data_IF_586716322033
#
_entry.id   IF_586716322033
#
_cell.length_a   1.000
_cell.length_b   1.000
_cell.length_c   1.000
_cell.angle_alpha   90.00
_cell.angle_beta   90.00
_cell.angle_gamma   90.00
#
_symmetry.space_group_name_H-M   'P 1'
#
loop_
_entity.id
_entity.type
_entity.pdbx_description
1 polymer ?
#
# COMPACT_ATOMS: atom_id res chain seq x y z
N UNK A 1 -18.84 -60.21 20.59
CA UNK A 1 -20.20 -60.06 19.92
C UNK A 1 -20.12 -58.69 19.62
N UNK A 2 -19.96 -58.84 17.47
CA UNK A 2 -20.16 -58.11 16.66
C UNK A 2 -21.02 -57.62 16.57
N UNK A 3 -21.71 -56.52 16.19
CA UNK A 3 -23.02 -55.96 15.98
C UNK A 3 -22.87 -55.20 14.69
N UNK A 4 -22.88 -55.19 13.30
CA UNK A 4 -22.71 -54.49 11.67
C UNK A 4 -24.30 -54.26 12.00
N UNK A 5 -24.04 -53.15 11.81
CA UNK A 5 -25.15 -52.29 11.25
C UNK A 5 -25.55 -52.13 9.83
N UNK A 6 -26.22 -52.69 8.71
CA UNK A 6 -26.50 -52.36 7.74
C UNK A 6 -27.08 -51.21 7.25
N UNK A 7 -26.46 -50.08 6.66
CA UNK A 7 -27.67 -49.04 5.95
C UNK A 7 -28.35 -49.43 4.48
N UNK A 8 -29.45 -49.36 4.21
CA UNK A 8 -29.99 -50.13 3.05
C UNK A 8 -30.04 -48.51 2.29
N UNK A 9 -29.29 -48.97 1.04
CA UNK A 9 -29.83 -47.00 0.17
C UNK A 9 -30.92 -47.53 -0.61
N UNK A 10 -32.15 -47.22 -0.26
CA UNK A 10 -33.32 -46.88 -1.63
C UNK A 10 -32.72 -45.76 -2.60
N UNK A 11 -32.96 -46.40 -3.82
CA UNK A 11 -32.96 -45.62 -5.08
C UNK A 11 -34.40 -45.51 -5.67
N UNK A 12 -34.95 -44.27 -5.14
CA UNK A 12 -35.97 -44.21 -5.98
C UNK A 12 -36.01 -43.42 -7.35
N UNK A 13 -36.22 -44.39 -8.48
CA UNK A 13 -35.87 -43.78 -9.45
C UNK A 13 -37.42 -43.15 -9.92
N UNK A 14 -37.84 -41.63 -10.14
CA UNK A 14 -38.75 -40.74 -10.94
C UNK A 14 -38.38 -40.56 -12.36
N UNK A 15 -39.09 -41.17 -12.90
CA UNK A 15 -39.21 -41.31 -14.52
C UNK A 15 -40.24 -39.70 -14.62
N UNK A 16 -39.79 -38.57 -15.34
CA UNK A 16 -40.56 -37.67 -15.70
C UNK A 16 -40.59 -37.84 -17.29
N UNK A 17 -41.77 -38.11 -17.79
CA UNK A 17 -42.08 -37.70 -19.49
C UNK A 17 -42.31 -36.44 -20.00
N UNK A 18 -41.31 -36.51 -21.05
CA UNK A 18 -40.82 -35.15 -21.42
C UNK A 18 -41.99 -33.97 -21.86
N UNK A 19 -42.41 -33.25 -22.20
CA UNK A 19 -43.17 -32.29 -22.94
C UNK A 19 -42.60 -31.18 -23.43
N UNK A 20 -41.93 -31.17 -25.19
CA UNK A 20 -40.99 -29.82 -25.55
C UNK A 20 -42.03 -28.95 -25.86
N UNK A 21 -41.53 -27.99 -25.22
CA UNK A 21 -42.19 -26.43 -25.37
C UNK A 21 -41.50 -25.94 -25.91
N UNK A 22 -40.51 -26.19 -27.56
CA UNK A 22 -40.11 -24.79 -28.32
C UNK A 22 -40.84 -24.04 -28.51
N UNK A 23 -41.25 -22.99 -27.84
CA UNK A 23 -41.49 -21.41 -28.51
C UNK A 23 -40.83 -21.06 -29.00
N UNK A 24 -40.70 -20.45 -30.13
CA UNK A 24 -40.01 -19.56 -31.27
C UNK A 24 -38.90 -18.19 -30.68
N UNK A 25 -37.76 -18.47 -31.33
CA UNK A 25 -36.72 -17.94 -31.44
C UNK A 25 -37.32 -16.21 -31.31
N UNK A 26 -36.77 -15.15 -30.86
CA UNK A 26 -36.91 -13.97 -31.01
C UNK A 26 -35.29 -13.30 -30.75
N UNK A 27 -34.50 -13.50 -32.20
CA UNK A 27 -33.13 -12.94 -32.00
C UNK A 27 -33.34 -11.40 -31.42
N UNK A 28 -33.03 -11.19 -29.82
CA UNK A 28 -32.81 -9.85 -29.50
C UNK A 28 -31.19 -9.36 -30.10
N UNK A 29 -31.43 -8.76 -31.14
CA UNK A 29 -30.24 -7.84 -31.75
C UNK A 29 -29.43 -7.30 -30.61
N UNK A 30 -28.60 -7.45 -30.55
CA UNK A 30 -27.67 -6.64 -29.12
C UNK A 30 -27.66 -5.63 -29.75
N UNK A 31 -28.03 -4.02 -29.61
CA UNK A 31 -28.01 -3.27 -29.82
C UNK A 31 -26.40 -2.51 -29.78
N UNK A 32 -25.75 -2.61 -30.31
CA UNK A 32 -24.45 -2.03 -30.09
C UNK A 32 -24.81 -0.70 -29.98
N UNK A 33 -24.22 0.08 -28.75
CA UNK A 33 -24.12 0.86 -27.61
C UNK A 33 -23.81 1.64 -29.30
N UNK A 34 -24.34 3.42 -29.21
CA UNK A 34 -23.77 4.39 -30.52
C UNK A 34 -22.10 4.76 -30.04
N UNK A 35 -21.46 4.37 -31.46
CA UNK A 35 -20.08 5.26 -31.38
C UNK A 35 -20.23 6.34 -31.02
N UNK A 36 -20.05 7.27 -30.10
CA UNK A 36 -19.62 8.69 -30.27
C UNK A 36 -20.24 9.31 -29.44
N UNK A 37 -19.41 9.46 -27.61
CA UNK A 37 -19.27 10.37 -27.70
C UNK A 37 -17.83 9.85 -26.25
N UNK A 38 -16.60 9.84 -26.68
CA UNK A 38 -15.50 9.60 -25.95
C UNK A 38 -16.03 11.26 -24.49
N UNK A 39 -16.25 10.53 -23.63
CA UNK A 39 -16.28 11.52 -22.99
C UNK A 39 -15.40 11.84 -21.67
N UNK A 40 -14.34 12.72 -22.16
CA UNK A 40 -13.15 13.10 -21.81
C UNK A 40 -13.18 13.37 -20.41
N UNK A 41 -13.05 12.39 -19.41
CA UNK A 41 -13.22 11.55 -18.58
C UNK A 41 -11.65 12.59 -17.68
N UNK A 42 -11.75 14.54 -17.75
CA UNK A 42 -11.34 15.47 -17.11
C UNK A 42 -11.23 14.22 -15.63
N UNK A 43 -10.13 13.88 -15.30
CA UNK A 43 -9.66 13.35 -13.83
C UNK A 43 -9.55 14.46 -12.91
N UNK A 44 -10.25 14.48 -11.83
CA UNK A 44 -10.27 15.55 -11.29
C UNK A 44 -8.64 16.31 -11.01
N UNK A 45 -8.39 16.92 -10.67
CA UNK A 45 -6.47 17.99 -10.74
C UNK A 45 -6.45 17.43 -9.53
N UNK A 46 -5.46 16.50 -9.46
CA UNK A 46 -4.89 16.24 -7.59
C UNK A 46 -4.48 17.15 -6.79
N UNK A 47 -5.93 17.25 -5.47
CA UNK A 47 -5.67 18.06 -5.10
C UNK A 47 -5.30 17.56 -3.75
N UNK A 48 -4.61 18.70 -2.65
CA UNK A 48 -4.63 18.53 -1.31
C UNK A 48 -4.99 19.37 -0.49
N UNK A 49 -5.74 18.76 0.80
CA UNK A 49 -6.34 19.57 2.09
C UNK A 49 -5.27 19.28 3.13
N UNK A 50 -4.59 20.37 3.50
CA UNK A 50 -3.47 20.23 4.24
C UNK A 50 -4.34 19.41 5.91
N UNK A 51 -5.35 19.94 6.08
CA UNK A 51 -6.20 19.64 7.38
C UNK A 51 -6.79 18.31 7.77
N UNK A 52 -6.83 17.83 6.60
CA UNK A 52 -7.39 16.18 6.27
C UNK A 52 -6.27 15.19 5.27
N UNK A 53 -5.12 15.42 5.26
CA UNK A 53 -4.04 14.94 4.70
C UNK A 53 -2.60 14.88 5.31
N UNK A 54 -2.46 13.27 5.44
CA UNK A 54 -1.21 12.75 6.32
C UNK A 54 -0.55 12.16 4.95
N UNK A 55 1.27 12.50 5.41
CA UNK A 55 2.12 11.91 4.00
C UNK A 55 2.84 10.73 5.55
N UNK A 56 2.54 9.83 4.81
CA UNK A 56 3.19 8.49 5.44
C UNK A 56 4.70 8.34 4.13
N UNK A 57 5.64 8.67 5.22
CA UNK A 57 6.94 8.08 4.45
C UNK A 57 7.41 6.40 5.78
N UNK A 58 7.83 5.43 4.80
CA UNK A 58 7.41 4.09 5.46
C UNK A 58 8.99 3.20 4.69
N UNK A 59 9.45 2.79 5.98
CA UNK A 59 10.70 2.11 5.79
C UNK A 59 11.72 2.51 5.05
N UNK A 60 12.09 3.81 5.68
CA UNK A 60 13.50 4.61 5.34
C UNK A 60 14.59 4.42 6.26
N UNK A 61 14.84 3.15 6.94
CA UNK A 61 15.63 2.78 8.34
C UNK A 61 16.95 2.35 7.16
N UNK A 62 17.85 2.87 7.69
CA UNK A 62 19.41 2.47 7.04
C UNK A 62 19.57 1.04 6.47
N UNK A 63 18.87 -0.13 7.52
CA UNK A 63 19.32 -1.69 7.00
C UNK A 63 18.18 -1.73 6.19
N UNK A 64 17.36 -0.92 5.81
CA UNK A 64 15.88 -1.03 4.34
C UNK A 64 17.06 -0.34 3.19
N UNK A 65 17.58 0.83 3.41
CA UNK A 65 17.40 1.69 2.37
C UNK A 65 19.04 1.20 1.49
N UNK A 66 20.05 0.31 2.58
CA UNK A 66 21.89 -0.14 2.40
C UNK A 66 21.13 -1.53 1.22
N UNK A 67 19.66 -1.72 1.11
CA UNK A 67 19.68 -3.10 0.28
C UNK A 67 19.68 -2.18 -1.26
N UNK A 68 19.38 -0.79 -1.37
CA UNK A 68 19.04 -0.38 -2.45
C UNK A 68 20.51 -0.18 -3.26
N UNK A 69 20.91 -0.54 -4.36
CA UNK A 69 22.11 0.05 -5.31
C UNK A 69 22.47 1.94 -4.85
N UNK A 70 23.22 1.95 -5.09
CA UNK A 70 23.74 3.38 -4.59
C UNK A 70 23.53 4.41 -5.79
N UNK A 71 23.35 4.26 -6.86
CA UNK A 71 22.60 5.26 -7.75
C UNK A 71 20.72 5.31 -7.44
N UNK A 72 20.50 4.56 -7.05
CA UNK A 72 19.27 4.73 -6.63
C UNK A 72 18.72 4.97 -5.49
N UNK A 73 19.82 4.69 -4.22
CA UNK A 73 19.40 5.13 -3.07
C UNK A 73 19.73 6.85 -2.82
N UNK A 74 21.03 7.06 -3.35
CA UNK A 74 21.09 8.55 -3.45
C UNK A 74 20.09 9.49 -3.53
N UNK A 75 19.36 9.35 -5.02
CA UNK A 75 18.49 10.45 -5.63
C UNK A 75 17.20 9.78 -4.72
N UNK A 76 16.92 8.71 -4.44
CA UNK A 76 15.83 8.65 -4.11
C UNK A 76 15.11 9.24 -2.24
N UNK A 77 16.51 9.34 -1.54
CA UNK A 77 16.26 9.69 -0.59
C UNK A 77 16.44 11.14 -0.54
N UNK A 78 17.61 12.22 -1.22
CA UNK A 78 17.18 13.19 -1.26
C UNK A 78 15.81 13.69 -2.04
N UNK A 79 14.92 12.73 -3.12
CA UNK A 79 13.74 13.77 -2.90
C UNK A 79 12.97 13.32 -2.00
N UNK A 80 12.63 12.23 -1.19
CA UNK A 80 12.37 12.18 -0.15
C UNK A 80 12.44 13.31 1.04
N UNK A 81 14.14 13.83 0.69
CA UNK A 81 14.05 15.10 1.90
C UNK A 81 13.20 16.08 1.04
N UNK A 82 13.53 16.48 0.03
CA UNK A 82 12.76 17.71 -0.78
C UNK A 82 11.07 17.43 -0.61
N UNK A 83 10.67 16.01 -0.81
CA UNK A 83 9.42 16.27 -0.18
C UNK A 83 9.01 16.37 1.12
N UNK A 84 9.62 16.09 2.32
CA UNK A 84 9.03 16.16 3.42
C UNK A 84 9.10 17.68 3.98
N UNK A 85 9.90 17.89 3.23
CA UNK A 85 10.49 19.74 3.58
C UNK A 85 9.00 20.47 2.74
N UNK A 86 8.79 20.27 1.78
CA UNK A 86 7.56 20.82 1.27
C UNK A 86 6.50 20.59 2.21
N UNK A 87 6.13 19.06 2.26
CA UNK A 87 5.62 18.83 2.78
C UNK A 87 4.98 19.61 4.78
N UNK A 88 6.33 19.76 5.48
CA UNK A 88 6.20 20.92 6.85
C UNK A 88 5.81 21.94 6.81
N UNK A 89 6.52 22.65 5.23
CA UNK A 89 6.33 23.98 4.76
C UNK A 89 4.75 24.29 4.93
N UNK A 90 3.88 23.23 3.81
CA UNK A 90 2.47 23.25 3.98
C UNK A 90 1.55 22.42 5.40
N UNK A 91 2.71 22.31 5.90
CA UNK A 91 1.73 22.26 7.18
C UNK A 91 0.89 20.78 6.86
N UNK A 92 1.27 19.69 6.49
CA UNK A 92 1.17 19.16 6.76
C UNK A 92 1.32 17.82 7.50
N UNK A 93 0.22 17.18 7.82
CA UNK A 93 0.99 15.83 8.68
C UNK A 93 1.92 14.70 8.34
N UNK A 94 3.18 14.99 9.33
CA UNK A 94 3.94 13.61 8.33
C UNK A 94 4.34 12.94 9.49
N UNK A 95 4.00 11.39 9.51
CA UNK A 95 3.77 9.95 10.04
C UNK A 95 4.98 9.30 9.41
N UNK A 96 6.36 9.05 10.20
CA UNK A 96 7.02 8.06 9.42
C UNK A 96 6.27 6.81 10.28
N UNK A 97 6.91 5.67 9.24
CA UNK A 97 6.37 3.82 9.58
C UNK A 97 7.39 3.50 9.58
N UNK A 98 8.02 2.70 10.59
CA UNK A 98 9.46 2.44 10.59
C UNK A 98 8.87 0.72 10.79
N UNK A 99 9.82 -0.53 10.66
CA UNK A 99 10.06 -1.93 11.02
C UNK A 99 11.16 -1.90 12.03
N UNK A 100 11.01 -2.11 12.99
CA UNK A 100 11.63 -2.63 13.85
C UNK A 100 11.46 -3.68 14.94
N UNK A 101 12.08 -4.63 15.47
CA UNK A 101 11.91 -5.84 16.25
C UNK A 101 12.97 -5.46 17.55
N UNK A 102 12.22 -6.02 18.46
CA UNK A 102 13.47 -6.22 20.00
C UNK A 102 14.35 -7.16 19.51
N UNK A 103 15.03 -7.22 20.45
CA UNK A 103 16.08 -8.20 20.69
C UNK A 103 15.58 -9.72 20.80
N UNK A 104 16.26 -10.76 20.09
CA UNK A 104 15.82 -12.17 20.12
C UNK A 104 14.22 -12.23 19.06
N UNK A 105 13.88 -11.25 18.84
CA UNK A 105 12.72 -11.05 17.11
C UNK A 105 11.62 -12.28 17.97
N UNK A 106 11.15 -11.67 19.15
CA UNK A 106 9.93 -12.74 19.92
C UNK A 106 8.92 -12.11 18.85
N UNK A 107 8.75 -11.50 18.60
CA UNK A 107 7.57 -11.36 17.52
C UNK A 107 7.32 -12.33 16.26
N UNK A 108 8.44 -13.25 15.96
CA UNK A 108 8.84 -13.19 14.53
C UNK A 108 8.41 -15.03 14.92
N UNK A 109 7.56 -15.71 14.12
CA UNK A 109 7.12 -16.57 14.14
C UNK A 109 7.81 -17.42 12.61
N UNK A 110 8.75 -18.38 12.68
CA UNK A 110 9.59 -19.12 11.81
C UNK A 110 8.39 -19.42 10.62
N UNK A 111 7.36 -19.73 11.08
CA UNK A 111 6.12 -20.32 9.42
C UNK A 111 6.18 -18.64 8.42
N UNK A 112 6.32 -17.79 8.92
CA UNK A 112 6.67 -16.33 8.76
C UNK A 112 7.66 -16.39 7.23
N UNK A 113 7.43 -16.61 6.53
CA UNK A 113 8.47 -16.72 5.08
C UNK A 113 9.92 -15.49 5.31
N UNK A 114 8.77 -13.95 4.86
CA UNK A 114 9.31 -13.06 5.00
C UNK A 114 10.45 -12.45 6.27
N UNK A 115 9.76 -12.67 7.68
CA UNK A 115 10.67 -12.24 9.06
C UNK A 115 11.18 -13.56 9.01
N UNK A 116 11.24 -14.40 8.73
CA UNK A 116 12.24 -15.54 9.40
C UNK A 116 13.32 -15.57 9.05
N UNK A 117 13.24 -14.46 7.47
CA UNK A 117 14.79 -14.29 6.65
C UNK A 117 15.41 -13.00 7.49
N UNK A 118 14.75 -12.08 8.24
CA UNK A 118 14.77 -11.21 8.67
C UNK A 118 15.47 -11.48 10.09
N UNK A 119 15.11 -11.93 11.12
CA UNK A 119 15.38 -12.77 12.43
C UNK A 119 16.74 -13.19 11.95
N UNK A 120 16.99 -13.99 11.19
CA UNK A 120 18.39 -14.98 10.70
C UNK A 120 19.21 -13.83 10.33
N UNK A 121 19.07 -12.55 9.22
CA UNK A 121 20.10 -11.78 9.29
C UNK A 121 20.34 -10.62 10.58
N UNK A 122 19.50 -11.06 11.60
CA UNK A 122 19.64 -9.73 12.58
C UNK A 122 19.66 -8.35 12.12
N UNK A 123 18.91 -7.97 11.08
CA UNK A 123 18.43 -6.38 11.06
C UNK A 123 17.29 -6.25 11.71
N UNK A 124 17.37 -4.86 11.77
CA UNK A 124 15.99 -3.96 12.17
C UNK A 124 15.54 -3.96 13.60
N UNK A 125 16.81 -4.47 14.21
CA UNK A 125 16.86 -4.76 15.92
C UNK A 125 16.72 -3.06 16.47
N UNK A 126 15.55 -2.85 17.86
CA UNK A 126 15.51 -1.64 18.33
C UNK A 126 16.83 -1.17 18.83
N UNK A 127 16.94 0.34 18.43
CA UNK A 127 18.27 0.61 18.98
C UNK A 127 19.61 0.17 18.65
N UNK A 128 19.69 0.02 17.10
CA UNK A 128 20.83 -0.36 16.74
C UNK A 128 20.57 0.74 15.38
N UNK A 129 21.99 1.34 15.14
CA UNK A 129 22.16 2.13 13.78
C UNK A 129 21.52 1.51 12.41
N UNK A 130 21.09 0.39 12.52
CA UNK A 130 20.50 -0.02 11.17
C UNK A 130 18.83 0.17 11.20
N UNK A 131 18.37 0.12 12.33
CA UNK A 131 17.13 0.16 12.88
C UNK A 131 16.38 1.58 12.85
N UNK A 132 17.73 2.94 12.64
CA UNK A 132 17.50 4.02 12.68
C UNK A 132 16.95 4.88 11.09
N UNK A 133 16.15 5.43 11.26
CA UNK A 133 15.87 6.40 9.97
C UNK A 133 17.26 7.25 9.20
N UNK A 134 17.19 6.36 8.07
CA UNK A 134 18.32 7.64 7.42
C UNK A 134 18.82 8.96 7.58
N UNK A 135 19.80 9.98 7.91
CA UNK A 135 20.10 11.11 8.63
C UNK A 135 19.27 11.89 7.62
N UNK A 136 19.43 11.98 6.40
CA UNK A 136 18.86 12.55 5.25
C UNK A 136 17.46 13.12 5.21
N UNK A 137 16.26 11.82 5.77
CA UNK A 137 14.97 12.45 6.00
C UNK A 137 14.55 11.97 7.34
N UNK A 138 15.52 12.44 8.86
CA UNK A 138 15.25 12.39 9.88
C UNK A 138 13.95 12.87 10.01
N UNK A 139 13.34 12.58 11.46
CA UNK A 139 11.97 13.20 11.99
C UNK A 139 12.51 14.50 12.36
N UNK A 140 11.55 15.27 12.43
CA UNK A 140 11.69 16.58 13.32
C UNK A 140 11.04 16.62 14.28
N UNK A 141 10.87 17.39 15.41
CA UNK A 141 9.48 17.84 15.92
C UNK A 141 8.26 17.96 15.50
N UNK A 142 7.31 17.23 16.17
CA UNK A 142 6.22 17.54 15.22
C UNK A 142 5.68 16.43 14.58
N UNK A 143 6.96 15.47 13.78
CA UNK A 143 6.50 14.44 13.06
C UNK A 143 6.16 13.25 14.15
N UNK A 144 5.09 12.35 13.63
CA UNK A 144 5.04 10.80 14.10
C UNK A 144 5.73 9.74 13.67
N UNK A 145 6.41 9.17 14.84
CA UNK A 145 6.77 7.86 14.49
C UNK A 145 5.77 6.58 15.10
N UNK A 146 5.72 6.07 14.12
CA UNK A 146 4.79 4.89 14.18
C UNK A 146 5.48 3.23 14.00
N UNK A 147 5.91 2.69 15.02
CA UNK A 147 6.70 1.02 14.78
C UNK A 147 5.84 -0.15 14.83
N UNK A 148 5.87 -0.34 13.57
CA UNK A 148 4.80 -1.37 13.16
C UNK A 148 6.24 -3.21 12.94
N UNK A 149 5.72 -3.98 12.90
CA UNK A 149 6.06 -5.38 13.39
C UNK A 149 6.02 -6.28 11.94
N UNK A 150 5.28 -6.06 10.94
CA UNK A 150 4.44 -6.63 10.22
C UNK A 150 5.14 -5.21 8.53
N UNK A 151 4.64 -6.35 7.67
CA UNK A 151 4.89 -5.51 6.12
C UNK A 151 3.95 -4.39 5.84
N UNK A 152 2.69 -4.34 6.11
CA UNK A 152 1.80 -3.22 5.96
C UNK A 152 2.13 -2.00 7.59
N UNK A 153 1.76 -0.96 7.34
CA UNK A 153 1.94 0.27 8.10
C UNK A 153 0.52 0.19 9.17
N UNK A 154 -0.48 -0.58 8.83
CA UNK A 154 -1.32 -0.73 10.22
C UNK A 154 -1.41 -1.99 10.80
N UNK A 155 -0.99 -3.19 9.97
CA UNK A 155 -0.91 -4.12 11.26
C UNK A 155 0.10 -3.78 12.10
N UNK A 156 -0.69 -3.81 13.24
CA UNK A 156 0.41 -4.19 14.70
C UNK A 156 0.51 -2.79 15.47
N UNK A 157 0.04 -1.55 14.88
CA UNK A 157 0.28 -0.03 15.35
C UNK A 157 -1.17 0.34 15.79
N UNK A 158 -1.30 1.56 15.93
CA UNK A 158 -1.92 2.40 16.55
C UNK A 158 -2.32 3.71 14.95
N UNK A 159 -1.44 3.26 14.07
CA UNK A 159 -1.56 4.14 13.14
C UNK A 159 -3.03 4.88 12.65
N UNK A 160 -4.00 3.78 12.63
CA UNK A 160 -5.37 4.34 12.19
C UNK A 160 -6.34 4.93 13.24
N UNK A 161 -5.14 4.80 14.69
CA UNK A 161 -6.26 5.81 16.08
C UNK A 161 -5.26 6.69 15.88
N UNK A 162 -4.33 7.06 15.57
CA UNK A 162 -3.84 8.79 15.15
C UNK A 162 -4.43 9.14 14.17
N UNK A 163 -4.22 8.55 12.92
CA UNK A 163 -5.47 9.21 11.78
C UNK A 163 -6.83 9.39 12.18
N UNK A 164 -7.45 8.81 12.80
CA UNK A 164 -9.00 9.33 13.21
C UNK A 164 -9.00 10.32 14.02
N UNK A 165 -8.12 10.28 15.16
CA UNK A 165 -7.97 11.31 16.11
C UNK A 165 -7.81 12.69 14.82
N UNK A 166 -6.72 12.72 14.16
CA UNK A 166 -6.64 13.78 13.40
C UNK A 166 -7.75 14.13 12.39
N UNK A 167 -8.55 13.70 12.52
CA UNK A 167 -9.56 13.63 11.31
C UNK A 167 -9.21 13.62 9.90
N UNK A 168 -7.75 12.83 9.69
CA UNK A 168 -7.39 12.13 8.33
C UNK A 168 -8.14 11.94 7.53
N UNK A 169 -8.58 11.90 6.64
CA UNK A 169 -9.10 11.05 5.57
C UNK A 169 -8.28 10.74 3.82
N UNK A 170 -7.32 11.78 4.01
CA UNK A 170 -6.04 11.26 2.66
C UNK A 170 -4.99 10.89 3.09
N UNK A 171 -4.53 9.89 2.67
CA UNK A 171 -2.98 9.18 2.95
C UNK A 171 -1.98 9.81 1.54
N UNK A 172 -0.82 10.63 1.39
CA UNK A 172 0.11 10.46 0.34
C UNK A 172 1.23 9.35 0.83
N UNK A 173 1.55 8.54 -0.03
CA UNK A 173 1.86 7.23 0.63
C UNK A 173 3.74 6.94 -0.23
N UNK A 174 4.93 6.94 0.24
CA UNK A 174 6.18 6.77 -0.44
C UNK A 174 6.75 5.62 0.72
N UNK A 175 7.56 4.92 -0.02
CA UNK A 175 8.42 3.50 0.96
C UNK A 175 9.05 2.79 0.50
N UNK A 176 9.78 1.91 0.82
CA UNK A 176 10.55 0.56 0.70
C UNK A 176 10.27 -0.51 0.83
N UNK A 177 10.15 -1.74 0.85
CA UNK A 177 10.07 -1.63 -1.13
C UNK A 177 8.33 -0.98 -1.48
N UNK A 178 8.39 -1.16 -2.71
CA UNK A 178 7.22 -1.15 -2.86
C UNK A 178 6.07 -1.83 -2.89
N UNK A 179 6.69 -3.20 -2.98
CA UNK A 179 6.09 -4.39 -3.17
C UNK A 179 5.78 -5.24 -1.68
N UNK A 180 6.22 -4.37 -0.58
CA UNK A 180 6.28 -4.82 0.72
C UNK A 180 5.36 -3.94 1.04
N UNK A 181 5.96 -2.77 2.12
CA UNK A 181 5.23 -2.15 2.96
C UNK A 181 4.17 -0.67 1.56
N UNK A 182 4.71 -0.95 1.12
CA UNK A 182 3.55 0.30 0.05
C UNK A 182 2.57 -0.48 -0.70
N UNK A 183 2.74 -1.62 -1.02
CA UNK A 183 1.45 -2.72 -1.68
C UNK A 183 0.34 -3.03 -0.21
N UNK A 184 1.21 -3.04 0.89
CA UNK A 184 0.41 -3.97 1.89
C UNK A 184 -0.34 -2.73 2.77
N UNK A 185 -0.11 -1.36 2.70
CA UNK A 185 -0.64 -0.26 3.02
C UNK A 185 -1.82 0.04 2.73
N UNK A 186 -1.49 0.28 1.07
CA UNK A 186 -2.01 0.60 0.28
C UNK A 186 -3.88 -0.06 0.13
N UNK A 187 -3.51 -1.42 0.09
CA UNK A 187 -4.57 -2.39 0.32
C UNK A 187 -5.49 -2.23 1.01
N UNK A 188 -5.18 -1.97 2.79
CA UNK A 188 -5.53 -1.60 4.05
C UNK A 188 -6.30 -0.38 3.88
N UNK A 189 -5.46 0.46 3.74
CA UNK A 189 -6.03 2.30 3.43
C UNK A 189 -7.12 2.37 2.53
N UNK A 190 -7.35 1.69 1.53
CA UNK A 190 -8.43 1.32 0.36
C UNK A 190 -9.59 1.16 1.03
N UNK A 191 -9.72 -0.45 1.53
CA UNK A 191 -10.64 -0.73 2.65
C UNK A 191 -10.98 -0.24 3.67
N UNK A 192 -10.47 0.68 3.96
CA UNK A 192 -10.90 1.96 4.78
C UNK A 192 -11.51 2.89 5.07
N UNK A 193 -11.47 3.06 3.54
CA UNK A 193 -12.22 3.98 2.81
C UNK A 193 -11.11 5.30 2.76
N UNK A 194 -9.57 4.91 2.47
CA UNK A 194 -8.89 6.46 2.66
C UNK A 194 -9.19 6.73 1.19
N UNK A 195 -8.63 7.60 0.74
CA UNK A 195 -8.34 8.40 -0.46
C UNK A 195 -6.67 8.46 -0.57
N UNK A 196 -6.21 7.89 -1.80
CA UNK A 196 -4.76 7.21 -1.59
C UNK A 196 -4.21 7.94 -2.77
N UNK A 197 -3.02 8.98 -2.29
CA UNK A 197 -2.17 9.07 -3.62
C UNK A 197 -0.62 8.46 -3.20
N UNK A 198 -0.09 7.85 -3.95
CA UNK A 198 1.50 7.00 -4.05
C UNK A 198 2.31 8.50 -4.86
N UNK A 199 4.03 8.69 -4.32
CA UNK A 199 4.33 9.42 -5.02
C UNK A 199 5.68 8.44 -5.42
N UNK A 200 5.73 8.34 -7.11
CA UNK A 200 6.22 7.20 -7.53
C UNK A 200 7.29 7.12 -7.13
N UNK A 201 8.41 8.31 -7.62
CA UNK A 201 9.68 8.23 -7.90
C UNK A 201 10.37 8.63 -6.01
N UNK A 202 9.50 8.25 -5.39
CA UNK A 202 9.92 8.51 -3.96
C UNK A 202 9.27 6.96 -3.36
N UNK A 203 9.16 5.78 -4.12
CA UNK A 203 9.24 4.90 -4.12
C UNK A 203 10.03 3.51 -4.40
N UNK A 204 10.93 2.65 -3.80
CA UNK A 204 11.72 1.88 -4.37
C UNK A 204 11.54 0.42 -4.42
N UNK A 205 11.92 -0.99 -5.07
CA UNK A 205 11.89 -1.96 -4.81
C UNK A 205 13.00 -2.77 -5.00
N UNK A 206 13.54 -3.93 -4.76
CA UNK A 206 14.46 -4.78 -4.91
C UNK A 206 14.29 -4.93 -6.57
N UNK A 207 13.59 -5.07 -7.07
CA UNK A 207 13.55 -5.77 -8.65
C UNK A 207 12.21 -4.29 -9.14
N UNK A 208 13.39 -3.93 -9.81
CA UNK A 208 12.52 -2.68 -11.02
C UNK A 208 11.45 -2.49 -11.92
N UNK A 209 11.36 -3.89 -12.26
CA UNK A 209 10.21 -4.23 -12.70
C UNK A 209 8.94 -4.55 -12.05
N UNK A 210 8.97 -5.05 -10.89
CA UNK A 210 7.95 -5.41 -9.76
C UNK A 210 7.64 -3.64 -9.69
N UNK A 211 8.49 -3.13 -8.65
CA UNK A 211 8.72 -1.57 -8.69
C UNK A 211 7.00 -1.44 -9.80
N UNK A 212 7.72 -0.94 -11.72
CA UNK A 212 6.93 -0.36 -12.55
C UNK A 212 5.76 -1.08 -12.67
N UNK A 213 5.37 -2.46 -12.88
CA UNK A 213 4.29 -3.63 -12.99
C UNK A 213 3.15 -2.49 -11.55
N UNK A 214 3.54 -2.49 -10.53
CA UNK A 214 2.96 -2.02 -9.47
C UNK A 214 2.38 -0.43 -9.46
N UNK A 215 3.40 0.47 -10.31
CA UNK A 215 3.10 1.82 -10.33
C UNK A 215 1.98 1.70 -11.41
N UNK A 216 2.21 1.15 -12.60
CA UNK A 216 1.26 1.35 -13.53
C UNK A 216 -0.03 0.47 -13.94
N UNK A 217 0.48 -0.68 -13.24
CA UNK A 217 -0.74 -1.59 -13.43
C UNK A 217 -1.79 -1.87 -11.97
N UNK A 218 -0.83 -1.75 -10.69
CA UNK A 218 -2.09 -2.05 -9.87
C UNK A 218 -2.21 -1.18 -8.54
N UNK A 219 -1.77 -0.04 -8.28
CA UNK A 219 -2.12 1.13 -7.83
C UNK A 219 -3.32 2.35 -8.44
N UNK A 220 -3.43 1.90 -9.50
CA UNK A 220 -4.28 2.93 -10.38
C UNK A 220 -5.56 2.85 -10.30
N UNK A 221 -5.65 1.66 -9.72
CA UNK A 221 -7.14 0.69 -9.26
C UNK A 221 -7.32 1.44 -7.61
N UNK A 222 -7.23 1.73 -7.02
CA UNK A 222 -6.95 2.25 -5.63
C UNK A 222 -6.11 3.59 -5.16
N UNK A 223 -5.71 3.86 -5.67
CA UNK A 223 -4.75 5.51 -5.58
C UNK A 223 -4.15 6.43 -6.41
N UNK A 224 -4.26 7.40 -6.72
CA UNK A 224 -3.57 8.21 -7.91
C UNK A 224 -1.82 8.49 -7.84
N UNK A 225 -1.72 7.34 -8.94
CA UNK A 225 0.27 7.87 -8.50
C UNK A 225 0.66 9.19 -9.38
N UNK A 226 1.53 9.35 -8.41
CA UNK A 226 1.77 11.56 -8.71
C UNK A 226 3.35 10.84 -8.92
N UNK A 227 3.93 12.04 -9.34
CA UNK A 227 5.68 12.34 -9.05
C UNK A 227 5.50 13.02 -8.07
N UNK A 228 7.06 13.28 -7.25
CA UNK A 228 7.47 13.94 -6.19
C UNK A 228 7.32 15.37 -6.78
N UNK A 229 7.31 15.82 -8.02
CA UNK A 229 7.13 17.57 -8.27
C UNK A 229 5.49 17.69 -8.74
N UNK A 230 4.41 16.54 -8.99
CA UNK A 230 3.35 16.61 -8.92
C UNK A 230 2.79 17.23 -7.34
N UNK A 231 3.27 16.22 -6.96
CA UNK A 231 2.60 16.25 -5.09
C UNK A 231 2.93 17.87 -4.67
N UNK A 232 4.79 18.01 -4.85
CA UNK A 232 5.09 19.19 -4.18
C UNK A 232 4.16 20.78 -5.27
N UNK A 233 3.76 20.30 -6.08
CA UNK A 233 3.04 21.63 -7.43
C UNK A 233 1.48 21.95 -6.53
N UNK A 234 0.99 20.63 -5.87
CA UNK A 234 -0.62 20.35 -5.35
C UNK A 234 -0.25 20.96 -4.05
N UNK A 235 0.75 21.20 -3.45
CA UNK A 235 0.99 21.68 -2.04
C UNK A 235 1.41 23.28 -1.79
N UNK A 236 2.02 23.67 -3.15
CA UNK A 236 2.14 25.03 -3.35
C UNK A 236 3.62 25.16 -2.99
N UNK A 237 4.48 24.07 -2.90
CA UNK A 237 6.10 24.01 -3.05
C UNK A 237 7.16 23.49 -4.10
N UNK A 238 6.52 24.08 -5.48
CA UNK A 238 7.18 23.71 -6.43
C UNK A 238 8.47 24.26 -6.20
N UNK A 239 8.67 25.24 -5.52
CA UNK A 239 10.05 26.25 -6.03
C UNK A 239 11.08 25.94 -4.92
N UNK A 240 11.00 24.42 -4.00
CA UNK A 240 12.18 24.31 -3.03
C UNK A 240 13.15 23.65 -3.93
N UNK A 241 14.36 24.00 -3.64
CA UNK A 241 15.40 23.47 -3.90
C UNK A 241 16.11 22.82 -2.56
#
# INVERSE_FOLDING_TARGET
MRSIVRISLFLTLLTLSGTNIFGHDKQDTIKTPPQGRTAVMIEPAFTINPAKTAVLIMDYENDIVDMLPEDVRGPLLERAGTILKGARQAKLQIIYVVVRFRDGYPEVNLQNKLFSGLKQSGRLVEGTPGAEIDSRVAPQPGDIVVTKRRAGAFSTTDLETILRSKNISKLVLFGISTSGVVLSTVRWAADMDYSLAIVSDACADRDPEVNRVLMDKVFPWQATVVTSREFLKAIGAQDIK
#
